data_IF_768782809452
#
_entry.id   IF_768782809452
#
_cell.length_a   1.000
_cell.length_b   1.000
_cell.length_c   1.000
_cell.angle_alpha   90.00
_cell.angle_beta   90.00
_cell.angle_gamma   90.00
#
_symmetry.space_group_name_H-M   'P 1'
#
loop_
_entity.id
_entity.type
_entity.pdbx_description
1 polymer ?
#
# COMPACT_ATOMS: atom_id res chain seq x y z
N UNK A 1 46.10 -2.87 43.04
CA UNK A 1 45.92 -4.04 43.21
C UNK A 1 44.80 -4.53 43.17
N UNK A 2 43.98 -4.08 41.73
CA UNK A 2 42.47 -4.42 41.46
C UNK A 2 42.30 -4.76 40.01
N UNK A 3 43.16 -4.96 38.94
CA UNK A 3 42.82 -5.34 37.87
C UNK A 3 42.92 -6.94 37.17
N UNK A 4 43.53 -7.82 37.90
CA UNK A 4 43.65 -9.22 37.64
C UNK A 4 42.22 -10.00 38.35
N UNK A 5 41.63 -9.25 39.08
CA UNK A 5 40.53 -10.34 39.58
C UNK A 5 39.19 -10.42 38.54
N UNK A 6 39.01 -8.86 38.15
CA UNK A 6 38.19 -8.72 36.99
C UNK A 6 38.13 -9.50 35.64
N UNK A 7 39.61 -9.50 35.48
CA UNK A 7 39.91 -10.75 34.34
C UNK A 7 39.94 -11.82 34.57
N UNK A 8 40.25 -12.11 35.78
CA UNK A 8 39.57 -14.00 35.89
C UNK A 8 38.27 -14.33 35.81
N UNK A 9 37.42 -12.96 36.47
CA UNK A 9 35.59 -13.29 36.58
C UNK A 9 35.07 -13.15 35.38
N UNK A 10 36.04 -12.47 34.21
CA UNK A 10 35.43 -12.21 32.71
C UNK A 10 35.97 -13.89 32.26
N UNK A 11 36.61 -14.47 32.23
CA UNK A 11 37.21 -15.80 31.92
C UNK A 11 36.43 -16.64 32.09
N UNK A 12 35.93 -16.61 33.45
CA UNK A 12 35.30 -17.55 34.34
C UNK A 12 33.75 -17.93 33.41
N UNK A 13 32.84 -16.34 33.55
CA UNK A 13 31.86 -16.03 32.43
C UNK A 13 31.61 -16.61 31.13
N UNK A 14 33.31 -16.85 30.22
CA UNK A 14 32.71 -16.96 29.18
C UNK A 14 32.88 -18.66 28.98
N UNK A 15 33.48 -19.14 30.03
CA UNK A 15 33.56 -20.94 30.18
C UNK A 15 32.30 -21.11 30.35
N UNK A 16 31.54 -20.75 31.37
CA UNK A 16 30.07 -21.40 31.30
C UNK A 16 28.98 -20.89 30.14
N UNK A 17 29.25 -20.63 29.41
CA UNK A 17 28.71 -20.16 27.93
C UNK A 17 28.62 -21.80 27.07
N UNK A 18 30.03 -22.13 27.07
CA UNK A 18 29.85 -23.38 26.47
C UNK A 18 29.24 -24.78 26.33
N UNK A 19 28.23 -24.44 27.34
CA UNK A 19 27.62 -26.08 27.32
C UNK A 19 26.23 -26.16 27.33
N UNK A 20 25.80 -25.84 26.10
CA UNK A 20 24.29 -25.53 25.81
C UNK A 20 24.10 -25.35 24.43
N UNK A 21 24.75 -26.97 23.84
CA UNK A 21 24.62 -27.03 22.29
C UNK A 21 23.04 -27.59 21.91
N UNK A 22 22.52 -26.77 20.86
CA UNK A 22 21.19 -26.74 20.12
C UNK A 22 21.10 -28.52 20.27
N UNK A 23 20.04 -29.11 20.47
CA UNK A 23 19.53 -30.60 20.58
C UNK A 23 19.27 -31.04 19.12
N UNK A 24 19.92 -31.48 18.36
CA UNK A 24 19.61 -31.81 16.71
C UNK A 24 18.30 -32.42 17.32
N UNK A 25 17.35 -31.78 16.54
CA UNK A 25 16.16 -32.77 16.68
C UNK A 25 16.07 -34.24 15.33
N UNK A 26 15.60 -34.90 15.42
CA UNK A 26 16.39 -36.14 14.62
C UNK A 26 15.39 -35.98 13.49
N UNK A 27 15.27 -36.00 12.15
CA UNK A 27 14.74 -35.88 10.55
C UNK A 27 13.22 -36.04 10.48
N UNK A 28 12.17 -36.26 10.39
CA UNK A 28 10.91 -36.75 10.02
C UNK A 28 11.33 -38.05 9.16
N UNK A 29 10.50 -38.66 9.84
CA UNK A 29 9.87 -40.14 8.58
C UNK A 29 9.57 -39.36 7.67
N UNK A 30 9.99 -40.08 6.21
CA UNK A 30 9.18 -39.26 5.09
C UNK A 30 8.03 -40.47 5.17
N UNK A 31 6.93 -39.78 5.59
CA UNK A 31 5.62 -40.52 5.05
C UNK A 31 5.14 -41.02 3.39
N UNK A 32 5.09 -42.33 3.27
CA UNK A 32 4.67 -42.54 1.95
C UNK A 32 3.68 -41.88 1.30
N UNK A 33 3.57 -41.54 0.10
CA UNK A 33 2.57 -40.85 -0.75
C UNK A 33 1.68 -42.15 -1.18
N UNK A 34 0.39 -41.64 -0.78
CA UNK A 34 -0.49 -42.92 -1.55
C UNK A 34 -0.30 -42.93 -3.25
N UNK A 35 -0.24 -43.93 -3.59
CA UNK A 35 -0.47 -44.37 -5.22
C UNK A 35 -1.41 -43.41 -5.72
N UNK A 36 -0.81 -42.72 -7.03
CA UNK A 36 -1.68 -42.26 -7.91
C UNK A 36 -2.47 -43.67 -8.65
N UNK A 37 -3.71 -43.40 -8.39
CA UNK A 37 -4.78 -43.87 -9.55
C UNK A 37 -4.74 -43.01 -10.53
N UNK A 38 -4.88 -43.72 -11.61
CA UNK A 38 -4.58 -43.26 -12.86
C UNK A 38 -5.74 -42.71 -13.44
N UNK A 39 -6.68 -41.48 -13.22
CA UNK A 39 -7.57 -41.10 -13.78
C UNK A 39 -7.89 -41.13 -15.60
N UNK A 40 -8.76 -42.17 -16.04
CA UNK A 40 -9.23 -42.24 -16.97
C UNK A 40 -9.38 -40.85 -18.18
N UNK A 41 -9.02 -40.79 -19.42
CA UNK A 41 -8.88 -39.48 -20.39
C UNK A 41 -10.26 -39.51 -20.44
N UNK A 42 -10.73 -37.74 -20.23
CA UNK A 42 -11.88 -37.42 -19.98
C UNK A 42 -11.96 -37.37 -21.62
N UNK A 43 -13.04 -37.80 -22.42
CA UNK A 43 -13.45 -37.42 -23.64
C UNK A 43 -13.55 -35.77 -23.98
N UNK A 44 -13.51 -34.85 -25.19
CA UNK A 44 -13.52 -33.80 -25.44
C UNK A 44 -15.23 -33.21 -25.37
N UNK A 45 -15.22 -32.46 -25.16
CA UNK A 45 -16.37 -31.53 -24.95
C UNK A 45 -17.04 -31.61 -26.35
N UNK A 46 -18.14 -32.06 -26.37
CA UNK A 46 -18.75 -31.76 -27.67
C UNK A 46 -19.18 -29.99 -27.76
N UNK A 47 -18.95 -29.22 -28.93
CA UNK A 47 -19.21 -27.73 -28.70
C UNK A 47 -20.51 -27.35 -28.63
N UNK A 48 -21.49 -26.40 -28.03
CA UNK A 48 -22.89 -26.21 -28.28
C UNK A 48 -22.67 -25.42 -30.04
N UNK A 49 -23.88 -25.35 -30.63
CA UNK A 49 -23.79 -24.96 -31.81
C UNK A 49 -24.27 -23.08 -31.87
N UNK A 50 -24.00 -22.38 -32.72
CA UNK A 50 -23.86 -20.97 -32.67
C UNK A 50 -25.09 -20.15 -32.01
N UNK A 51 -25.53 -19.55 -31.97
CA UNK A 51 -26.90 -19.05 -32.07
C UNK A 51 -27.02 -18.22 -32.90
N UNK A 52 -28.51 -18.42 -34.03
CA UNK A 52 -28.87 -17.67 -34.91
C UNK A 52 -28.86 -16.01 -34.72
N UNK A 53 -28.18 -15.39 -35.19
CA UNK A 53 -28.18 -13.90 -35.58
C UNK A 53 -29.95 -13.44 -35.73
N UNK A 54 -30.47 -12.87 -34.30
CA UNK A 54 -31.53 -11.95 -34.28
C UNK A 54 -31.47 -10.65 -34.22
N UNK A 55 -32.53 -11.15 -35.74
CA UNK A 55 -33.15 -9.27 -36.21
C UNK A 55 -33.15 -8.53 -35.59
N UNK A 56 -32.73 -7.06 -35.46
CA UNK A 56 -32.86 -5.93 -34.31
C UNK A 56 -34.20 -5.63 -34.37
N UNK A 57 -34.90 -5.64 -33.53
CA UNK A 57 -36.29 -5.36 -33.59
C UNK A 57 -36.20 -3.52 -33.13
N UNK A 58 -37.26 -2.88 -33.87
CA UNK A 58 -37.19 -1.76 -33.41
C UNK A 58 -37.78 -1.38 -32.56
N UNK A 59 -37.08 -0.15 -31.47
CA UNK A 59 -37.38 0.45 -30.16
C UNK A 59 -38.40 1.07 -30.23
N UNK A 60 -39.55 1.47 -30.03
CA UNK A 60 -40.86 1.81 -30.21
C UNK A 60 -40.59 2.77 -28.76
N UNK A 61 -40.06 3.84 -28.64
CA UNK A 61 -39.97 4.38 -26.99
C UNK A 61 -41.30 5.07 -27.27
N UNK A 62 -42.09 4.56 -26.10
CA UNK A 62 -42.98 5.19 -25.28
C UNK A 62 -43.39 6.12 -24.30
N UNK A 63 -42.86 7.64 -24.14
CA UNK A 63 -43.19 8.17 -23.50
C UNK A 63 -44.39 8.02 -22.33
N UNK A 64 -44.02 7.29 -21.19
CA UNK A 64 -44.69 7.15 -20.25
C UNK A 64 -44.58 8.54 -19.59
N UNK A 65 -45.85 9.20 -19.15
CA UNK A 65 -45.69 10.65 -18.58
C UNK A 65 -45.46 10.12 -16.89
N UNK A 66 -44.38 10.50 -16.20
CA UNK A 66 -44.11 10.01 -14.56
C UNK A 66 -45.55 11.05 -14.10
N UNK A 67 -46.04 9.70 -13.26
CA UNK A 67 -46.98 10.31 -12.28
C UNK A 67 -45.84 10.74 -11.18
N UNK A 68 -46.45 12.50 -10.37
CA UNK A 68 -45.63 12.75 -9.09
C UNK A 68 -45.78 11.61 -7.94
N UNK A 69 -44.27 11.29 -7.53
CA UNK A 69 -44.28 10.64 -6.40
C UNK A 69 -43.90 11.04 -5.23
N UNK A 70 -45.33 11.11 -4.55
CA UNK A 70 -45.51 12.24 -3.45
C UNK A 70 -44.31 11.82 -1.99
N UNK A 71 -43.11 12.38 -2.47
CA UNK A 71 -42.06 12.05 -0.98
C UNK A 71 -42.60 12.25 0.09
N UNK A 72 -43.51 11.01 0.78
CA UNK A 72 -43.66 10.83 2.48
C UNK A 72 -42.16 10.81 3.06
N UNK A 73 -42.09 12.10 3.21
CA UNK A 73 -41.37 12.57 4.68
C UNK A 73 -41.42 11.51 5.60
N UNK A 74 -41.08 10.46 6.06
CA UNK A 74 -41.12 9.63 7.32
C UNK A 74 -40.27 10.10 8.39
N UNK A 75 -41.02 11.10 9.15
CA UNK A 75 -40.39 11.38 10.32
C UNK A 75 -40.04 10.52 11.52
N UNK A 76 -39.28 9.68 11.24
CA UNK A 76 -38.88 8.47 12.56
C UNK A 76 -38.76 9.56 14.05
N UNK A 77 -39.73 9.22 15.31
CA UNK A 77 -39.27 10.05 16.38
C UNK A 77 -38.12 9.02 16.84
N UNK A 78 -36.98 9.69 17.24
CA UNK A 78 -36.12 9.81 18.00
C UNK A 78 -36.68 8.95 19.61
N UNK A 79 -36.35 7.64 19.44
CA UNK A 79 -36.82 7.16 20.88
C UNK A 79 -35.62 7.48 21.86
N UNK A 80 -36.48 7.96 22.80
CA UNK A 80 -35.45 8.52 24.10
C UNK A 80 -35.28 6.80 24.80
N UNK A 81 -34.12 6.77 24.80
CA UNK A 81 -33.45 5.40 25.47
C UNK A 81 -32.84 6.24 26.34
N UNK A 82 -32.96 5.77 27.74
CA UNK A 82 -32.30 6.15 29.16
C UNK A 82 -31.65 6.66 28.86
N UNK A 83 -30.76 7.69 29.58
CA UNK A 83 -29.38 7.60 28.92
C UNK A 83 -28.36 6.82 29.57
N UNK A 84 -28.11 5.84 28.84
CA UNK A 84 -27.25 4.86 28.75
C UNK A 84 -25.78 5.59 28.46
N UNK A 85 -24.94 5.85 29.31
CA UNK A 85 -24.00 6.36 29.30
C UNK A 85 -22.78 5.38 28.58
N UNK A 86 -22.91 5.38 26.72
CA UNK A 86 -22.16 4.59 25.77
C UNK A 86 -20.41 5.62 25.53
N UNK A 87 -20.21 5.67 26.15
CA UNK A 87 -18.82 6.86 25.59
C UNK A 87 -17.98 6.29 24.45
N UNK A 88 -18.87 5.14 24.00
CA UNK A 88 -18.20 5.04 22.38
C UNK A 88 -19.11 5.25 21.42
N UNK A 89 -19.95 5.69 21.88
CA UNK A 89 -21.05 5.41 20.97
C UNK A 89 -21.67 4.65 20.34
N UNK A 90 -21.08 3.28 20.12
CA UNK A 90 -20.84 1.80 20.06
C UNK A 90 -22.58 1.14 19.70
N UNK A 91 -23.41 1.31 20.51
CA UNK A 91 -24.68 1.26 20.79
C UNK A 91 -24.60 -0.65 21.35
N UNK A 92 -23.83 -0.55 22.27
CA UNK A 92 -23.37 -1.98 23.07
C UNK A 92 -22.53 -2.85 22.11
N UNK A 93 -21.87 -2.70 20.95
CA UNK A 93 -21.06 -3.24 20.33
C UNK A 93 -20.01 -4.40 20.88
N UNK A 94 -19.53 -5.20 21.05
CA UNK A 94 -18.35 -5.93 21.86
C UNK A 94 -17.06 -5.89 21.29
N UNK A 95 -16.43 -4.34 21.67
CA UNK A 95 -15.52 -3.88 21.04
C UNK A 95 -14.15 -4.41 21.20
N UNK A 96 -13.41 -5.22 20.73
CA UNK A 96 -12.13 -5.93 20.93
C UNK A 96 -10.94 -4.99 20.81
N UNK A 97 -9.78 -4.82 21.32
CA UNK A 97 -8.56 -3.91 21.71
C UNK A 97 -7.99 -3.80 20.20
N UNK A 98 -8.44 -2.16 19.79
CA UNK A 98 -7.40 -1.40 18.65
C UNK A 98 -6.48 -2.54 18.12
N UNK A 99 -5.93 -3.49 17.62
CA UNK A 99 -4.68 -4.25 17.27
C UNK A 99 -5.05 -4.28 15.67
N UNK A 100 -3.66 -3.78 15.12
CA UNK A 100 -3.67 -4.02 13.70
C UNK A 100 -3.32 -5.58 13.08
N UNK A 101 -3.99 -6.18 12.19
CA UNK A 101 -4.24 -7.14 11.93
C UNK A 101 -2.23 -7.58 11.69
N UNK A 102 -1.78 -6.64 11.08
CA UNK A 102 -0.45 -6.77 10.75
C UNK A 102 0.26 -7.18 11.53
N UNK A 103 0.64 -7.22 13.10
CA UNK A 103 0.73 -7.35 14.01
C UNK A 103 0.56 -8.99 14.47
N UNK A 104 -0.42 -9.43 14.18
CA UNK A 104 -0.77 -10.67 14.47
C UNK A 104 0.25 -11.99 13.90
N UNK A 105 0.66 -13.05 14.26
CA UNK A 105 1.66 -13.86 13.76
C UNK A 105 1.23 -14.08 12.55
N UNK A 106 2.27 -13.97 11.92
CA UNK A 106 2.04 -14.58 10.54
C UNK A 106 1.69 -15.74 9.83
N UNK A 107 2.75 -16.51 10.98
CA UNK A 107 2.60 -18.14 11.05
C UNK A 107 1.72 -18.60 11.68
N UNK A 108 0.99 -18.14 12.31
CA UNK A 108 -0.36 -18.72 13.15
C UNK A 108 -1.36 -19.50 11.88
N UNK A 109 -2.08 -20.19 12.95
CA UNK A 109 -2.84 -21.09 11.96
C UNK A 109 -4.07 -20.68 11.83
N UNK A 110 -4.68 -19.59 11.37
CA UNK A 110 -5.68 -18.72 10.64
C UNK A 110 -6.81 -19.46 9.86
N UNK A 111 -8.08 -19.15 10.04
CA UNK A 111 -8.75 -19.93 9.17
C UNK A 111 -9.12 -18.82 8.03
N UNK A 112 -8.90 -17.57 8.06
CA UNK A 112 -8.41 -16.86 6.66
C UNK A 112 -7.01 -16.10 6.58
N UNK A 113 -6.52 -17.07 6.08
CA UNK A 113 -4.57 -16.79 5.83
C UNK A 113 -4.46 -15.31 5.90
N UNK A 114 -4.98 -14.73 4.33
CA UNK A 114 -4.97 -13.54 4.31
C UNK A 114 -4.98 -12.21 4.95
N UNK A 115 -6.88 -12.45 5.46
CA UNK A 115 -6.88 -11.58 7.13
C UNK A 115 -5.99 -12.12 7.99
N UNK A 116 -5.53 -13.03 8.21
CA UNK A 116 -5.22 -13.25 9.60
C UNK A 116 -6.10 -13.58 11.02
N UNK A 117 -7.52 -13.91 10.46
CA UNK A 117 -8.71 -14.15 11.17
C UNK A 117 -8.87 -15.58 11.28
N UNK A 118 -9.76 -15.84 12.59
CA UNK A 118 -10.18 -17.27 13.03
C UNK A 118 -12.03 -16.64 12.51
N UNK A 119 -12.86 -17.70 12.49
CA UNK A 119 -14.72 -17.72 12.28
C UNK A 119 -15.03 -17.10 13.48
N UNK A 120 -15.80 -16.24 13.34
CA UNK A 120 -16.86 -16.17 15.25
C UNK A 120 -16.01 -15.50 15.94
N UNK A 121 -14.35 -14.47 15.72
CA UNK A 121 -13.71 -13.71 16.07
C UNK A 121 -14.77 -12.58 16.38
N UNK A 122 -15.01 -11.61 17.07
CA UNK A 122 -15.49 -10.18 17.56
C UNK A 122 -14.22 -9.64 16.69
N UNK A 123 -15.27 -8.79 16.16
CA UNK A 123 -14.60 -8.06 14.65
C UNK A 123 -14.34 -5.90 15.77
N UNK A 124 -13.11 -5.56 15.46
CA UNK A 124 -13.13 -4.06 16.24
C UNK A 124 -14.12 -3.42 14.78
N UNK A 125 -14.31 -2.29 15.59
CA UNK A 125 -15.43 -1.07 15.01
C UNK A 125 -14.81 -0.72 13.39
N UNK A 126 -13.80 0.15 13.81
CA UNK A 126 -12.70 0.42 12.63
C UNK A 126 -12.00 -0.48 12.23
N UNK A 127 -12.53 -1.59 12.07
CA UNK A 127 -11.74 -3.09 11.19
C UNK A 127 -10.99 -2.73 10.05
N UNK A 128 -11.76 -1.54 9.12
CA UNK A 128 -11.57 -1.16 7.82
C UNK A 128 -10.07 -0.63 7.61
N UNK A 129 -9.95 0.26 9.08
CA UNK A 129 -8.45 0.97 9.28
C UNK A 129 -7.58 -0.04 9.97
N UNK A 130 -7.91 -1.35 10.76
CA UNK A 130 -7.30 -2.49 11.28
C UNK A 130 -6.92 -3.68 10.57
N UNK A 131 -7.73 -3.62 9.39
CA UNK A 131 -7.45 -5.20 8.74
C UNK A 131 -6.13 -4.61 8.08
N UNK A 132 -5.71 -5.76 7.59
CA UNK A 132 -4.39 -5.86 6.92
C UNK A 132 -4.28 -5.51 5.11
N UNK A 133 -5.38 -5.28 5.10
CA UNK A 133 -5.63 -4.02 3.36
C UNK A 133 -5.27 -3.13 4.05
N UNK A 134 -5.31 -2.66 4.77
CA UNK A 134 -5.24 -1.06 5.08
C UNK A 134 -3.41 -0.87 5.18
N UNK A 135 -3.27 0.39 4.98
CA UNK A 135 -1.26 1.22 5.09
C UNK A 135 -1.10 0.74 5.83
N UNK A 136 0.08 -0.08 5.72
CA UNK A 136 1.29 -0.42 6.76
C UNK A 136 1.72 0.36 7.53
N UNK A 137 1.55 -0.01 9.18
CA UNK A 137 1.65 0.50 10.19
C UNK A 137 3.57 -0.05 10.19
N UNK A 138 3.98 1.02 10.25
CA UNK A 138 5.78 1.09 10.65
C UNK A 138 6.36 1.32 11.97
N UNK A 139 7.19 0.33 12.14
CA UNK A 139 7.57 0.15 13.77
C UNK A 139 9.22 0.64 13.98
N UNK A 140 9.88 0.70 12.88
CA UNK A 140 11.38 1.03 13.19
C UNK A 140 12.20 2.66 14.09
N UNK A 141 11.07 3.27 13.47
CA UNK A 141 11.09 4.72 14.04
C UNK A 141 9.87 5.61 14.39
N UNK A 142 9.85 6.51 14.85
CA UNK A 142 8.11 7.04 15.39
C UNK A 142 7.99 7.86 14.15
N UNK A 143 6.66 8.26 13.55
CA UNK A 143 6.30 9.56 13.07
C UNK A 143 7.10 10.85 13.06
N UNK A 144 7.17 11.16 13.58
CA UNK A 144 7.76 12.32 13.87
C UNK A 144 9.62 12.23 13.70
N UNK A 145 10.08 11.30 14.15
CA UNK A 145 11.62 11.15 13.69
C UNK A 145 11.69 10.94 12.22
N UNK A 146 11.00 10.11 11.73
CA UNK A 146 10.67 9.78 9.67
C UNK A 146 10.48 11.45 9.49
N UNK A 147 9.60 12.24 9.52
CA UNK A 147 9.99 13.21 9.01
C UNK A 147 11.09 14.35 9.35
N UNK A 148 11.59 14.22 10.16
CA UNK A 148 13.01 14.27 10.38
C UNK A 148 14.16 13.96 9.54
N UNK A 149 14.10 12.61 8.88
CA UNK A 149 15.25 12.04 8.48
C UNK A 149 14.58 12.50 6.94
N UNK A 150 13.25 12.47 6.85
CA UNK A 150 12.97 12.90 5.67
C UNK A 150 12.94 14.37 5.09
N UNK A 151 12.86 15.39 5.56
CA UNK A 151 13.29 16.65 5.77
C UNK A 151 14.54 16.79 5.48
N UNK A 152 15.58 15.95 6.70
CA UNK A 152 17.03 16.19 6.10
C UNK A 152 17.61 15.92 5.18
N UNK A 153 17.18 14.41 4.51
CA UNK A 153 17.74 14.41 2.93
C UNK A 153 17.87 15.20 2.03
N UNK A 154 16.34 15.62 2.38
CA UNK A 154 15.97 16.82 1.36
C UNK A 154 16.88 17.90 1.33
N UNK A 155 16.37 18.72 2.49
CA UNK A 155 17.81 19.50 3.06
C UNK A 155 18.99 19.62 2.53
N UNK A 156 19.81 18.37 2.53
CA UNK A 156 20.99 17.87 1.98
C UNK A 156 21.61 18.06 0.94
N UNK A 157 20.26 17.02 0.13
CA UNK A 157 20.10 16.92 -1.11
C UNK A 157 20.24 18.40 -2.30
N UNK A 158 18.66 18.75 -1.92
CA UNK A 158 18.18 20.41 -2.30
C UNK A 158 19.67 21.39 -2.10
N UNK A 159 20.22 21.64 -0.93
CA UNK A 159 21.40 22.49 -0.70
C UNK A 159 22.51 21.76 -1.49
N UNK A 160 22.69 20.92 -1.77
CA UNK A 160 23.87 20.49 -2.94
C UNK A 160 23.56 20.93 -4.54
N UNK A 161 22.55 20.31 -4.61
CA UNK A 161 22.04 20.67 -5.84
C UNK A 161 21.85 22.65 -5.97
N UNK A 162 21.29 23.40 -5.09
CA UNK A 162 21.48 24.50 -4.99
C UNK A 162 22.69 25.51 -5.34
N UNK A 163 23.47 24.63 -4.69
CA UNK A 163 25.20 24.95 -4.52
C UNK A 163 25.72 24.85 -5.51
N UNK A 164 25.53 23.50 -6.61
CA UNK A 164 26.09 22.91 -7.35
C UNK A 164 25.74 24.01 -8.78
N UNK A 165 24.55 24.44 -8.70
CA UNK A 165 23.79 25.31 -9.50
C UNK A 165 24.53 26.83 -9.32
N UNK A 166 24.68 27.18 -8.12
CA UNK A 166 25.20 28.64 -8.41
C UNK A 166 26.64 28.81 -8.23
N UNK A 167 27.80 27.52 -8.26
CA UNK A 167 28.49 27.55 -8.22
C UNK A 167 29.18 27.28 -9.85
N UNK A 168 28.44 26.48 -10.51
CA UNK A 168 28.56 26.39 -11.95
C UNK A 168 29.29 27.55 -12.65
N UNK A 169 30.16 27.30 -13.58
CA UNK A 169 31.04 28.11 -14.37
C UNK A 169 29.72 28.05 -15.47
N UNK A 170 30.06 29.20 -16.09
CA UNK A 170 29.49 29.58 -17.28
C UNK A 170 29.65 28.79 -18.73
N UNK A 171 28.52 28.43 -19.37
CA UNK A 171 28.69 27.68 -20.40
C UNK A 171 29.75 27.97 -21.64
N UNK A 172 30.85 27.11 -22.26
CA UNK A 172 31.72 28.02 -22.89
C UNK A 172 31.53 27.74 -24.26
N UNK A 173 30.16 28.01 -24.76
CA UNK A 173 29.77 27.92 -26.06
C UNK A 173 28.55 28.69 -26.33
N UNK A 174 28.93 29.69 -27.27
CA UNK A 174 27.72 30.77 -27.69
C UNK A 174 25.94 29.94 -27.91
N UNK A 175 25.27 30.30 -27.26
CA UNK A 175 24.04 29.67 -28.24
C UNK A 175 23.62 29.38 -29.25
N UNK A 176 23.23 28.49 -29.71
CA UNK A 176 22.76 28.32 -31.42
C UNK A 176 21.86 29.50 -31.40
N UNK A 177 21.84 30.22 -32.74
CA UNK A 177 21.24 30.64 -33.41
C UNK A 177 20.95 30.10 -34.52
N UNK A 178 19.93 31.19 -34.88
CA UNK A 178 19.26 30.65 -36.04
C UNK A 178 18.50 31.96 -37.24
N UNK A 179 18.66 31.73 -38.34
CA UNK A 179 18.36 32.76 -39.36
C UNK A 179 16.82 33.25 -39.10
N UNK A 180 16.72 34.80 -39.00
CA UNK A 180 15.48 35.21 -38.74
C UNK A 180 14.77 34.65 -37.83
N UNK A 181 15.56 33.47 -36.58
CA UNK A 181 14.81 33.20 -35.39
C UNK A 181 13.84 31.92 -35.68
N UNK A 182 13.82 31.29 -36.93
CA UNK A 182 13.04 30.80 -37.09
C UNK A 182 11.06 31.14 -37.63
N UNK A 183 11.20 32.69 -37.40
CA UNK A 183 10.14 32.51 -37.54
C UNK A 183 8.64 32.51 -38.32
N UNK A 184 9.34 32.37 -39.33
CA UNK A 184 8.48 31.77 -40.74
C UNK A 184 8.27 29.74 -40.43
N UNK A 185 9.30 29.15 -39.91
CA UNK A 185 9.13 27.67 -40.06
C UNK A 185 8.26 27.70 -38.40
N UNK A 186 8.54 28.37 -37.01
CA UNK A 186 8.12 28.27 -36.29
C UNK A 186 6.15 28.80 -36.04
N UNK A 187 5.37 29.21 -37.36
CA UNK A 187 4.51 29.56 -37.32
C UNK A 187 4.02 30.55 -37.41
N UNK A 188 5.11 31.91 -37.66
CA UNK A 188 4.66 33.49 -37.85
C UNK A 188 5.04 34.17 -36.78
N UNK A 189 4.76 35.46 -37.04
CA UNK A 189 5.26 36.64 -35.91
C UNK A 189 4.28 36.35 -34.19
N UNK A 190 3.64 35.64 -34.25
CA UNK A 190 2.95 35.30 -32.55
C UNK A 190 3.30 34.05 -32.08
N UNK A 191 4.09 33.48 -32.65
CA UNK A 191 4.81 32.95 -31.95
C UNK A 191 6.51 32.85 -31.50
N UNK A 192 6.56 32.02 -29.94
CA UNK A 192 7.87 32.26 -29.55
C UNK A 192 8.61 31.48 -30.77
N UNK A 193 9.66 32.72 -31.02
CA UNK A 193 10.83 32.76 -31.71
C UNK A 193 12.07 31.77 -31.46
N UNK A 194 12.71 30.97 -32.10
CA UNK A 194 14.01 30.75 -31.96
C UNK A 194 15.13 32.00 -31.59
N UNK A 195 16.37 31.53 -30.81
CA UNK A 195 17.76 32.67 -30.54
C UNK A 195 17.74 33.12 -32.01
N UNK A 196 17.82 34.38 -32.83
CA UNK A 196 17.85 35.20 -33.87
C UNK A 196 20.03 35.47 -33.31
N UNK A 197 20.04 35.34 -34.93
CA UNK A 197 22.09 36.13 -34.91
C UNK A 197 21.92 37.38 -34.57
N UNK A 198 22.78 37.48 -33.63
CA UNK A 198 23.17 38.57 -33.01
C UNK A 198 22.92 38.50 -31.68
N UNK A 199 21.78 38.08 -31.00
CA UNK A 199 21.09 37.75 -29.52
C UNK A 199 21.55 36.62 -28.84
N UNK A 200 23.29 36.09 -29.26
CA UNK A 200 23.78 35.48 -28.93
C UNK A 200 24.86 35.80 -27.39
N UNK A 201 24.73 36.60 -27.03
CA UNK A 201 25.09 36.97 -25.45
C UNK A 201 24.21 36.62 -24.73
N UNK A 202 24.38 36.37 -22.97
CA UNK A 202 23.60 36.30 -22.10
C UNK A 202 23.83 37.58 -21.28
#
# INVERSE_FOLDING_TARGET
>A
MGGEETFRSNQRRLDLLTLGGPRHAPPPTPVALPTTHAIPPAAPPIAPPLPPIAAARPLTRALRPAAPQASRLQFRPASTSAHVEDPEMNGGYVNPPAVKRQFRDPYGDWWDKQERRNYGEPLHEDNDVLAIFSPEEYTHFTPGWGWVLFGSFWAVFGSGAALTYYLRPDKPSTPRTFVDGLEKELGGPSVVRARKDGEGEW
#
